data_IF_609964286467
#
_entry.id   IF_609964286467
#
_cell.length_a   1.000
_cell.length_b   1.000
_cell.length_c   1.000
_cell.angle_alpha   90.00
_cell.angle_beta   90.00
_cell.angle_gamma   90.00
#
_symmetry.space_group_name_H-M   'P 1'
#
loop_
_entity.id
_entity.type
_entity.pdbx_description
1 polymer ?
#
# COMPACT_ATOMS: atom_id res chain seq x y z
N UNK A 1 -41.73 -10.96 -15.61
CA UNK A 1 -44.00 -10.85 -16.12
C UNK A 1 -44.08 -10.25 -14.63
N UNK A 2 -45.09 -9.70 -14.84
CA UNK A 2 -46.03 -9.53 -13.82
C UNK A 2 -46.40 -10.55 -13.04
N UNK A 3 -46.70 -10.78 -12.14
CA UNK A 3 -47.68 -11.69 -11.27
C UNK A 3 -49.32 -11.37 -11.60
N UNK A 4 -49.81 -10.39 -11.90
CA UNK A 4 -51.48 -9.92 -12.42
C UNK A 4 -51.31 -10.35 -13.75
N UNK A 5 -50.32 -10.58 -14.57
CA UNK A 5 -50.68 -10.78 -15.97
C UNK A 5 -51.13 -12.68 -16.15
N UNK A 6 -52.14 -12.48 -17.03
CA UNK A 6 -53.28 -13.77 -16.75
C UNK A 6 -52.85 -14.92 -17.57
N UNK A 7 -51.82 -14.88 -18.45
CA UNK A 7 -50.80 -15.39 -19.47
C UNK A 7 -49.35 -15.44 -19.37
N UNK A 8 -48.78 -17.07 -19.87
CA UNK A 8 -47.36 -17.38 -19.79
C UNK A 8 -46.92 -16.46 -21.62
N UNK A 9 -46.06 -15.58 -21.58
CA UNK A 9 -45.67 -15.26 -22.53
C UNK A 9 -44.50 -15.72 -23.25
N UNK A 10 -45.07 -15.68 -24.45
CA UNK A 10 -44.53 -16.83 -25.60
C UNK A 10 -43.33 -16.38 -26.03
N UNK A 11 -42.47 -17.39 -26.25
CA UNK A 11 -40.99 -16.84 -27.84
C UNK A 11 -41.85 -16.61 -28.94
N UNK A 12 -41.15 -14.83 -29.13
CA UNK A 12 -41.65 -14.52 -30.52
C UNK A 12 -43.21 -14.09 -30.76
N UNK A 13 -43.68 -14.06 -29.36
CA UNK A 13 -44.66 -12.98 -29.33
C UNK A 13 -44.22 -11.13 -29.43
N UNK A 14 -45.74 -10.86 -30.25
CA UNK A 14 -45.26 -9.46 -30.75
C UNK A 14 -45.75 -8.12 -29.19
N UNK A 15 -44.86 -7.37 -28.57
CA UNK A 15 -45.58 -6.66 -28.22
C UNK A 15 -44.84 -4.84 -27.83
N UNK A 16 -45.88 -4.34 -27.65
CA UNK A 16 -45.35 -2.98 -27.44
C UNK A 16 -44.36 -2.53 -26.35
N UNK A 17 -42.99 -2.18 -26.84
CA UNK A 17 -41.59 -1.84 -25.59
C UNK A 17 -42.11 -0.39 -26.06
N UNK A 18 -41.82 0.08 -24.31
CA UNK A 18 -42.01 1.52 -24.28
C UNK A 18 -40.51 1.65 -23.41
N UNK A 19 -39.68 2.49 -23.80
CA UNK A 19 -38.54 3.29 -23.21
C UNK A 19 -37.91 4.76 -23.55
N UNK A 20 -37.48 5.45 -22.23
CA UNK A 20 -38.40 6.84 -22.00
C UNK A 20 -39.32 7.39 -22.88
N UNK A 21 -38.67 8.50 -23.95
CA UNK A 21 -40.98 8.89 -24.31
C UNK A 21 -40.70 8.19 -26.13
N UNK A 22 -40.11 7.23 -25.94
CA UNK A 22 -40.40 6.70 -27.24
C UNK A 22 -41.28 5.00 -26.76
N UNK A 23 -42.30 4.66 -28.19
CA UNK A 23 -43.07 3.70 -28.51
C UNK A 23 -42.32 2.75 -29.49
N UNK A 24 -42.06 1.38 -30.03
CA UNK A 24 -41.94 0.66 -30.56
C UNK A 24 -42.92 -0.79 -30.77
N UNK A 25 -43.24 -1.64 -31.72
CA UNK A 25 -43.54 -3.04 -31.92
C UNK A 25 -42.35 -3.51 -31.85
N UNK A 26 -42.20 -4.46 -30.78
CA UNK A 26 -41.10 -5.46 -31.25
C UNK A 26 -41.65 -7.28 -31.18
N UNK A 27 -40.61 -7.90 -31.08
CA UNK A 27 -41.25 -9.98 -30.96
C UNK A 27 -39.60 -9.43 -29.72
N UNK A 28 -40.29 -10.40 -28.41
CA UNK A 28 -39.69 -10.95 -27.51
C UNK A 28 -39.40 -11.90 -27.84
N UNK A 29 -37.41 -12.47 -27.78
CA UNK A 29 -36.92 -13.36 -28.10
C UNK A 29 -36.52 -14.53 -26.49
N UNK A 30 -37.09 -15.46 -26.19
CA UNK A 30 -36.64 -15.76 -24.98
C UNK A 30 -35.46 -16.79 -24.97
N UNK A 31 -34.75 -16.59 -23.55
CA UNK A 31 -33.19 -16.98 -24.61
C UNK A 31 -32.99 -18.62 -23.53
N UNK A 32 -33.58 -18.83 -22.49
CA UNK A 32 -33.18 -19.77 -22.00
C UNK A 32 -34.39 -20.77 -21.93
N UNK A 33 -35.69 -20.40 -22.66
CA UNK A 33 -37.28 -20.95 -22.21
C UNK A 33 -37.69 -20.85 -23.46
N UNK A 34 -38.74 -21.59 -23.56
CA UNK A 34 -40.30 -21.59 -24.55
C UNK A 34 -40.90 -20.71 -23.60
N UNK A 35 -41.76 -20.90 -22.84
CA UNK A 35 -43.01 -20.07 -22.02
C UNK A 35 -42.16 -19.25 -20.83
N UNK A 36 -42.90 -17.92 -20.22
CA UNK A 36 -42.33 -17.21 -18.77
C UNK A 36 -43.80 -17.27 -18.79
N UNK A 37 -43.12 -17.83 -17.26
CA UNK A 37 -44.92 -18.03 -16.57
C UNK A 37 -45.34 -16.55 -15.74
N UNK A 38 -46.18 -15.95 -15.09
CA UNK A 38 -46.30 -14.71 -14.59
C UNK A 38 -45.60 -14.43 -13.03
N UNK A 39 -44.95 -13.44 -12.90
CA UNK A 39 -44.49 -13.38 -11.65
C UNK A 39 -42.57 -14.31 -11.55
N UNK A 40 -42.42 -14.23 -12.40
CA UNK A 40 -40.87 -14.53 -13.21
C UNK A 40 -40.38 -13.96 -13.80
N UNK A 41 -38.92 -13.94 -13.69
CA UNK A 41 -37.84 -13.19 -14.15
C UNK A 41 -36.79 -13.64 -15.60
N UNK A 42 -36.36 -13.71 -16.53
CA UNK A 42 -35.95 -14.07 -17.27
C UNK A 42 -34.91 -13.14 -18.29
N UNK A 43 -33.39 -13.56 -19.06
CA UNK A 43 -32.85 -13.02 -20.07
C UNK A 43 -34.15 -13.18 -21.41
N UNK A 44 -34.22 -11.63 -21.89
CA UNK A 44 -35.14 -11.99 -23.07
C UNK A 44 -33.99 -10.66 -24.20
N UNK A 45 -34.22 -11.04 -25.46
CA UNK A 45 -33.81 -10.06 -26.20
C UNK A 45 -35.53 -9.92 -27.09
N UNK A 46 -34.89 -8.85 -27.30
CA UNK A 46 -36.06 -7.58 -28.42
C UNK A 46 -35.24 -7.68 -29.57
N UNK A 47 -36.31 -8.07 -30.67
CA UNK A 47 -36.14 -7.59 -32.24
C UNK A 47 -37.35 -6.51 -32.26
N UNK A 48 -36.78 -5.33 -32.26
CA UNK A 48 -37.48 -4.04 -32.58
C UNK A 48 -38.23 -4.13 -34.27
N UNK A 49 -39.44 -3.86 -34.57
CA UNK A 49 -39.34 -3.49 -35.95
C UNK A 49 -38.97 -2.41 -36.93
N UNK A 50 -38.52 -1.33 -35.82
CA UNK A 50 -37.77 -0.18 -36.17
C UNK A 50 -37.22 0.48 -35.31
N UNK A 51 -35.79 1.03 -35.54
CA UNK A 51 -34.87 1.21 -34.70
C UNK A 51 -35.06 2.21 -33.76
N UNK A 52 -34.67 1.98 -32.51
CA UNK A 52 -34.86 2.53 -31.36
C UNK A 52 -33.65 2.86 -30.54
N UNK A 53 -33.97 4.06 -30.15
CA UNK A 53 -32.56 5.03 -29.18
C UNK A 53 -32.45 3.96 -27.60
N UNK A 54 -31.43 3.03 -27.15
CA UNK A 54 -31.64 2.92 -25.79
C UNK A 54 -29.79 2.34 -24.88
N UNK A 55 -29.98 3.34 -23.87
CA UNK A 55 -28.73 2.93 -23.32
C UNK A 55 -29.00 1.82 -21.97
N UNK A 56 -27.55 0.93 -21.69
CA UNK A 56 -27.38 0.55 -20.50
C UNK A 56 -27.75 0.85 -19.30
N UNK A 57 -29.05 -0.06 -18.87
CA UNK A 57 -29.48 0.24 -17.70
C UNK A 57 -30.76 1.03 -17.77
N UNK A 58 -31.18 1.38 -19.04
CA UNK A 58 -32.42 2.24 -19.23
C UNK A 58 -33.47 1.16 -18.83
N UNK A 59 -34.86 1.71 -17.99
CA UNK A 59 -35.93 0.86 -18.07
C UNK A 59 -37.15 1.06 -19.26
N UNK A 60 -37.07 -0.66 -19.52
CA UNK A 60 -38.84 -0.62 -20.22
C UNK A 60 -39.76 -1.18 -19.86
N UNK A 61 -40.37 -0.74 -20.41
CA UNK A 61 -41.97 -1.30 -19.91
C UNK A 61 -42.39 -1.94 -21.72
N UNK A 62 -43.05 -3.29 -21.00
CA UNK A 62 -43.71 -4.48 -22.31
C UNK A 62 -44.94 -4.06 -22.33
N UNK A 63 -46.20 -3.96 -23.04
CA UNK A 63 -47.87 -4.16 -23.00
C UNK A 63 -48.09 -5.25 -24.52
N UNK A 64 -49.14 -5.60 -24.23
CA UNK A 64 -49.71 -6.53 -24.98
C UNK A 64 -49.87 -5.78 -26.35
N UNK A 65 -49.81 -6.39 -27.31
CA UNK A 65 -50.36 -5.77 -28.58
C UNK A 65 -51.77 -5.76 -28.94
N UNK A 66 -52.80 -6.32 -28.24
CA UNK A 66 -54.04 -5.63 -28.27
C UNK A 66 -54.91 -6.86 -27.48
N UNK A 67 -55.74 -6.51 -26.29
CA UNK A 67 -55.97 -4.72 -26.11
C UNK A 67 -54.66 -4.58 -25.22
N UNK A 68 -54.36 -3.18 -25.16
CA UNK A 68 -52.71 -2.72 -24.75
C UNK A 68 -52.92 -2.60 -22.93
N UNK A 69 -52.12 -3.66 -22.51
CA UNK A 69 -52.47 -3.79 -21.25
C UNK A 69 -50.51 -4.08 -20.50
N UNK A 70 -50.13 -3.43 -19.38
CA UNK A 70 -49.05 -3.96 -19.27
C UNK A 70 -48.46 -4.93 -18.41
N UNK A 71 -47.72 -5.86 -19.58
CA UNK A 71 -47.17 -7.30 -19.10
C UNK A 71 -46.14 -7.22 -18.17
N UNK A 72 -45.71 -6.66 -18.22
CA UNK A 72 -43.98 -6.66 -17.15
C UNK A 72 -43.17 -5.02 -17.65
N UNK A 73 -41.94 -4.91 -17.10
CA UNK A 73 -40.65 -4.24 -17.52
C UNK A 73 -39.16 -4.89 -17.29
N UNK A 74 -38.23 -4.24 -17.28
CA UNK A 74 -37.15 -4.42 -17.19
C UNK A 74 -36.03 -3.64 -17.20
N UNK A 75 -34.43 -3.79 -17.35
CA UNK A 75 -33.75 -2.96 -17.60
C UNK A 75 -32.71 -3.66 -19.00
N UNK A 76 -32.60 -2.66 -19.61
CA UNK A 76 -31.49 -3.24 -20.98
C UNK A 76 -29.88 -3.22 -20.08
N UNK A 77 -29.69 -4.67 -20.73
CA UNK A 77 -28.08 -5.52 -20.35
C UNK A 77 -27.18 -4.47 -21.20
N UNK A 78 -27.83 -5.18 -22.76
CA UNK A 78 -26.79 -4.59 -23.88
C UNK A 78 -27.51 -4.00 -24.92
N UNK A 79 -27.65 -3.46 -25.14
CA UNK A 79 -28.50 -2.46 -26.74
C UNK A 79 -28.10 -3.39 -27.69
N UNK A 80 -27.17 -3.48 -28.29
CA UNK A 80 -26.70 -4.06 -29.00
C UNK A 80 -26.12 -5.49 -29.62
N UNK A 81 -26.23 -6.29 -28.95
CA UNK A 81 -25.73 -7.74 -28.51
C UNK A 81 -26.92 -8.61 -29.01
N UNK A 82 -25.99 -9.58 -30.06
CA UNK A 82 -26.54 -10.69 -30.71
C UNK A 82 -26.36 -12.18 -29.88
N UNK A 83 -27.15 -12.61 -29.44
CA UNK A 83 -27.16 -14.03 -28.67
C UNK A 83 -27.86 -15.19 -29.19
N UNK A 84 -27.41 -16.15 -28.75
CA UNK A 84 -27.80 -17.49 -29.23
C UNK A 84 -29.32 -18.34 -28.58
N UNK A 85 -29.98 -18.86 -28.52
CA UNK A 85 -30.95 -19.22 -27.91
C UNK A 85 -30.31 -20.73 -27.40
N UNK A 86 -30.49 -21.01 -25.92
CA UNK A 86 -30.18 -21.93 -25.58
C UNK A 86 -28.52 -21.87 -25.27
N UNK A 87 -27.85 -21.24 -25.47
CA UNK A 87 -25.84 -21.11 -25.18
C UNK A 87 -26.20 -20.83 -24.01
N UNK A 88 -25.68 -21.36 -23.05
CA UNK A 88 -25.07 -21.19 -21.76
C UNK A 88 -24.04 -20.08 -21.59
N UNK A 89 -23.12 -20.08 -22.05
CA UNK A 89 -22.12 -19.22 -22.67
C UNK A 89 -22.45 -17.84 -23.20
N UNK A 90 -23.41 -17.55 -23.45
CA UNK A 90 -24.40 -16.38 -23.92
C UNK A 90 -25.16 -15.99 -22.82
N UNK A 91 -25.73 -16.93 -22.00
CA UNK A 91 -26.26 -16.78 -20.67
C UNK A 91 -25.25 -16.15 -19.65
N UNK A 92 -24.17 -16.68 -19.52
CA UNK A 92 -23.38 -16.69 -18.98
C UNK A 92 -22.51 -14.78 -18.81
N UNK A 93 -22.60 -14.57 -20.05
CA UNK A 93 -22.21 -13.26 -20.35
C UNK A 93 -23.04 -11.85 -20.14
N UNK A 94 -24.47 -12.63 -20.48
CA UNK A 94 -25.26 -11.69 -20.07
C UNK A 94 -25.53 -11.47 -18.38
N UNK A 95 -25.50 -12.82 -17.89
CA UNK A 95 -25.28 -12.25 -16.12
C UNK A 95 -23.85 -11.31 -15.62
N UNK A 96 -22.90 -11.28 -16.52
CA UNK A 96 -22.03 -11.06 -16.35
C UNK A 96 -21.89 -9.47 -16.63
N UNK A 97 -22.67 -8.81 -18.04
CA UNK A 97 -22.58 -7.50 -18.19
C UNK A 97 -24.26 -7.20 -17.16
N UNK A 98 -25.01 -8.06 -16.48
CA UNK A 98 -26.31 -7.65 -15.68
C UNK A 98 -25.87 -6.67 -14.72
N UNK A 99 -24.48 -7.06 -14.10
CA UNK A 99 -23.80 -7.40 -12.69
C UNK A 99 -22.84 -5.69 -12.80
N UNK A 100 -22.31 -5.45 -14.36
CA UNK A 100 -21.26 -4.29 -14.15
C UNK A 100 -20.46 -4.56 -15.58
N UNK A 101 -20.89 -5.57 -16.21
CA UNK A 101 -19.43 -6.00 -17.13
C UNK A 101 -17.89 -6.58 -16.48
N UNK A 102 -17.28 -6.90 -17.31
CA UNK A 102 -16.00 -7.38 -16.30
C UNK A 102 -15.14 -6.13 -16.02
N UNK A 103 -15.13 -5.18 -16.12
CA UNK A 103 -14.72 -3.78 -15.97
C UNK A 103 -15.64 -3.60 -14.79
N UNK A 104 -16.96 -3.59 -14.68
CA UNK A 104 -17.58 -2.98 -13.01
C UNK A 104 -17.17 -3.87 -11.87
N UNK A 105 -17.28 -5.18 -12.33
CA UNK A 105 -16.85 -6.57 -11.42
C UNK A 105 -14.95 -6.09 -10.91
N UNK A 106 -14.51 -5.95 -11.86
CA UNK A 106 -12.89 -5.06 -11.53
C UNK A 106 -13.02 -3.85 -10.98
N UNK A 107 -13.16 -2.75 -11.40
CA UNK A 107 -13.53 -1.59 -10.29
C UNK A 107 -14.55 -2.10 -8.90
N UNK A 108 -15.27 -2.51 -8.90
CA UNK A 108 -15.76 -2.30 -7.31
C UNK A 108 -15.12 -3.83 -6.61
N UNK A 109 -14.44 -4.56 -7.26
CA UNK A 109 -13.36 -5.16 -6.49
C UNK A 109 -12.48 -4.70 -5.84
N UNK A 110 -11.94 -3.30 -6.51
CA UNK A 110 -10.62 -2.63 -6.32
C UNK A 110 -11.20 -1.41 -5.28
N UNK A 111 -12.25 -1.31 -5.79
CA UNK A 111 -12.98 -0.42 -3.99
C UNK A 111 -13.07 -0.96 -3.05
N UNK A 112 -13.86 -2.33 -3.17
CA UNK A 112 -13.79 -2.74 -2.07
C UNK A 112 -12.50 -3.24 -1.27
N UNK A 113 -10.96 -3.41 -1.33
CA UNK A 113 -10.14 -3.33 -0.72
C UNK A 113 -9.62 -2.00 -0.20
N UNK A 114 -10.40 -1.16 -0.71
CA UNK A 114 -10.08 0.24 -0.23
C UNK A 114 -8.67 0.39 -0.24
N UNK A 115 -8.01 0.82 0.57
CA UNK A 115 -6.59 1.20 1.13
C UNK A 115 -5.09 0.14 -0.12
N UNK A 116 -5.97 -1.27 -0.28
CA UNK A 116 -5.12 -2.08 0.08
C UNK A 116 -4.68 -2.36 -1.70
N UNK A 117 -3.72 -2.02 -2.26
CA UNK A 117 -3.56 -2.80 -3.66
C UNK A 117 -3.55 -4.44 -3.69
N UNK A 118 -3.94 -4.15 -4.54
CA UNK A 118 -4.10 -5.79 -5.27
C UNK A 118 -2.93 -6.24 -6.73
N UNK A 119 -2.73 -7.22 -6.58
CA UNK A 119 -1.33 -7.95 -7.87
C UNK A 119 -2.46 -8.74 -8.68
N UNK A 120 -2.10 -8.31 -9.95
CA UNK A 120 -3.21 -8.97 -11.16
C UNK A 120 -4.05 -10.62 -10.56
N UNK A 121 -3.04 -11.38 -10.21
CA UNK A 121 -3.73 -12.97 -9.89
C UNK A 121 -4.31 -12.80 -8.37
N UNK A 122 -4.48 -11.80 -7.51
CA UNK A 122 -5.36 -11.99 -6.74
C UNK A 122 -6.65 -11.08 -6.96
N UNK A 123 -6.72 -10.31 -7.66
CA UNK A 123 -7.73 -9.40 -8.59
C UNK A 123 -8.38 -10.37 -9.45
N UNK A 124 -7.56 -11.48 -10.47
CA UNK A 124 -8.50 -12.53 -11.58
C UNK A 124 -9.17 -13.50 -10.45
N UNK A 125 -8.13 -13.53 -8.85
CA UNK A 125 -9.00 -14.73 -8.34
C UNK A 125 -10.68 -14.17 -7.67
N UNK A 126 -10.55 -12.52 -7.45
CA UNK A 126 -11.82 -12.24 -6.83
C UNK A 126 -12.53 -11.48 -7.67
N UNK A 127 -11.82 -11.14 -8.44
CA UNK A 127 -13.08 -10.95 -9.92
C UNK A 127 -13.55 -11.94 -10.51
N UNK A 128 -13.10 -13.46 -10.65
CA UNK A 128 -13.56 -14.70 -11.23
C UNK A 128 -13.27 -13.78 -13.23
N UNK A 129 -12.54 -13.72 -13.71
CA UNK A 129 -12.28 -13.08 -15.02
C UNK A 129 -10.86 -13.66 -14.88
N UNK A 130 -10.14 -14.30 -16.21
CA UNK A 130 -8.79 -14.47 -16.61
C UNK A 130 -7.67 -13.32 -16.70
N UNK A 131 -6.99 -13.38 -16.07
CA UNK A 131 -5.61 -12.67 -16.70
C UNK A 131 -5.41 -12.02 -17.99
N UNK A 132 -5.92 -12.21 -18.74
CA UNK A 132 -5.68 -11.98 -20.50
C UNK A 132 -7.21 -10.84 -20.68
N UNK A 133 -8.11 -11.10 -20.64
CA UNK A 133 -9.37 -10.21 -20.40
C UNK A 133 -8.89 -8.71 -19.18
N UNK A 134 -9.02 -9.53 -18.25
CA UNK A 134 -8.69 -8.40 -17.11
C UNK A 134 -7.70 -7.29 -17.32
N UNK A 135 -6.38 -7.44 -18.34
CA UNK A 135 -5.46 -6.39 -17.99
C UNK A 135 -5.99 -5.23 -19.21
N UNK A 136 -6.71 -5.71 -20.34
CA UNK A 136 -7.44 -5.15 -21.01
C UNK A 136 -8.38 -3.97 -20.10
N UNK A 137 -9.26 -4.87 -19.42
CA UNK A 137 -10.07 -4.05 -18.88
C UNK A 137 -9.58 -2.94 -18.17
N UNK A 138 -8.29 -3.38 -16.65
CA UNK A 138 -7.46 -2.80 -16.01
C UNK A 138 -6.69 -1.34 -16.82
N UNK A 139 -6.44 -1.51 -17.77
CA UNK A 139 -5.91 -0.41 -18.64
C UNK A 139 -6.75 0.83 -19.30
N UNK A 140 -8.14 0.41 -19.60
CA UNK A 140 -9.18 1.00 -19.87
C UNK A 140 -9.75 2.17 -18.46
N UNK A 141 -9.97 1.21 -17.76
CA UNK A 141 -10.34 1.86 -16.36
C UNK A 141 -9.33 2.63 -15.89
N UNK A 142 -8.16 2.24 -16.01
CA UNK A 142 -7.01 3.32 -15.83
C UNK A 142 -6.75 4.68 -16.64
N UNK A 143 -7.19 4.62 -18.22
CA UNK A 143 -7.35 6.17 -18.79
C UNK A 143 -8.54 6.59 -18.05
N UNK A 144 -9.49 5.80 -17.62
CA UNK A 144 -10.45 6.24 -17.12
C UNK A 144 -10.20 7.64 -16.27
N UNK A 145 -9.13 6.86 -15.38
CA UNK A 145 -8.70 7.64 -13.87
C UNK A 145 -9.58 6.88 -12.88
N UNK A 146 -10.07 6.08 -13.16
CA UNK A 146 -11.10 4.99 -12.58
C UNK A 146 -10.10 3.89 -10.90
N UNK A 147 -9.11 3.68 -11.71
CA UNK A 147 -7.75 2.69 -11.15
C UNK A 147 -6.26 3.33 -11.61
N UNK A 148 -5.45 2.86 -10.56
CA UNK A 148 -3.98 3.05 -11.11
C UNK A 148 -3.47 1.74 -11.03
N UNK A 149 -2.35 1.80 -12.08
CA UNK A 149 -1.38 0.89 -12.31
C UNK A 149 0.25 1.18 -11.40
N UNK A 150 0.24 0.57 -10.68
CA UNK A 150 1.57 0.08 -9.98
C UNK A 150 2.38 -0.48 -9.89
N UNK A 151 3.68 -0.19 -9.56
CA UNK A 151 4.85 -1.28 -9.84
C UNK A 151 4.50 -2.65 -9.43
N UNK A 152 5.05 -3.28 -10.24
CA UNK A 152 5.07 -5.18 -9.69
C UNK A 152 3.87 -5.74 -9.68
N UNK A 153 3.40 -4.74 -10.58
CA UNK A 153 1.69 -5.29 -11.07
C UNK A 153 0.59 -5.24 -10.62
N UNK A 154 0.88 -4.58 -9.41
CA UNK A 154 -0.25 -4.48 -8.70
C UNK A 154 -1.42 -2.52 -8.99
N UNK A 155 -2.49 -2.93 -8.81
CA UNK A 155 -4.02 -2.46 -9.14
C UNK A 155 -4.36 -1.84 -7.67
N UNK A 156 -4.61 -0.70 -7.93
CA UNK A 156 -5.42 0.28 -6.68
C UNK A 156 -6.35 1.12 -7.31
N UNK A 157 -7.96 1.15 -6.65
CA UNK A 157 -8.79 1.75 -7.76
C UNK A 157 -8.39 3.57 -6.39
N UNK A 158 -9.17 4.24 -7.34
CA UNK A 158 -9.00 6.05 -7.12
C UNK A 158 -9.04 5.83 -6.13
N UNK A 159 -10.50 5.74 -5.31
CA UNK A 159 -10.63 5.39 -4.53
C UNK A 159 -9.75 5.52 -3.09
N UNK A 160 -9.39 4.16 -2.95
CA UNK A 160 -8.71 3.47 -2.24
C UNK A 160 -7.27 4.16 -2.37
N UNK A 161 -6.58 4.50 -3.32
CA UNK A 161 -5.06 5.20 -2.64
C UNK A 161 -5.46 6.69 -1.96
N UNK A 162 -6.73 7.88 -2.72
CA UNK A 162 -6.72 8.53 -1.88
C UNK A 162 -7.36 8.26 0.11
N UNK A 163 -7.90 7.20 0.03
CA UNK A 163 -7.79 6.98 1.84
C UNK A 163 -6.43 6.42 1.77
N UNK A 164 -5.56 5.85 1.13
CA UNK A 164 -4.23 5.49 1.98
C UNK A 164 -3.41 6.77 2.10
N UNK A 165 -3.37 7.65 1.07
CA UNK A 165 -2.72 9.10 1.20
C UNK A 165 -3.28 9.91 2.33
N UNK A 166 -4.28 9.63 2.50
CA UNK A 166 -5.22 10.36 3.76
C UNK A 166 -4.90 9.95 4.96
N UNK A 167 -5.29 8.48 5.04
CA UNK A 167 -4.56 7.77 6.43
C UNK A 167 -3.09 7.82 6.74
N UNK A 168 -2.13 7.81 5.61
CA UNK A 168 -0.89 8.05 5.81
C UNK A 168 -0.37 9.42 6.27
N UNK A 169 -0.76 10.51 5.74
CA UNK A 169 -1.17 11.89 5.96
C UNK A 169 -1.20 12.35 7.63
N UNK A 170 -2.37 11.62 7.78
CA UNK A 170 -2.57 11.38 9.08
C UNK A 170 -2.23 11.37 10.47
N UNK A 171 -1.72 9.91 10.08
CA UNK A 171 -0.49 9.14 10.98
C UNK A 171 0.46 9.26 11.09
N UNK A 172 1.32 10.32 9.60
CA UNK A 172 2.95 10.94 10.29
C UNK A 172 2.49 12.60 10.88
N UNK A 173 1.31 13.20 10.48
CA UNK A 173 0.78 14.52 11.46
C UNK A 173 0.84 14.09 13.12
N UNK A 174 0.05 12.92 13.56
CA UNK A 174 -0.08 12.74 14.88
C UNK A 174 1.07 12.00 15.36
N UNK A 175 2.33 11.32 14.44
CA UNK A 175 3.53 10.82 14.79
C UNK A 175 4.37 11.78 15.17
N UNK A 176 4.43 13.20 14.34
CA UNK A 176 5.59 13.97 14.45
C UNK A 176 4.87 15.19 15.83
N UNK A 177 3.63 15.15 16.10
CA UNK A 177 3.25 15.32 17.51
C UNK A 177 3.77 14.79 18.50
N UNK A 178 3.69 13.71 18.51
CA UNK A 178 4.45 13.06 19.59
C UNK A 178 5.94 12.49 19.69
N UNK A 179 6.35 12.70 18.24
CA UNK A 179 7.92 12.87 18.06
C UNK A 179 8.49 13.91 17.53
N UNK A 180 9.03 15.21 17.71
CA UNK A 180 8.65 16.14 17.28
C UNK A 180 10.11 16.09 16.65
N UNK A 181 11.62 15.61 17.37
CA UNK A 181 12.27 15.52 16.44
C UNK A 181 12.91 14.06 15.38
N UNK A 182 11.96 13.62 15.10
CA UNK A 182 12.10 12.44 14.13
C UNK A 182 11.41 12.70 13.16
N UNK A 183 12.35 12.39 11.53
CA UNK A 183 12.33 12.85 10.27
C UNK A 183 11.11 12.15 9.82
N UNK A 184 10.81 11.11 9.97
CA UNK A 184 10.15 9.61 9.31
C UNK A 184 9.99 8.78 10.26
N UNK A 185 8.65 7.72 9.79
CA UNK A 185 8.67 6.81 10.65
C UNK A 185 8.73 4.96 9.52
N UNK A 186 9.82 4.47 10.28
CA UNK A 186 10.57 3.30 9.27
C UNK A 186 8.69 2.31 8.80
N UNK A 187 9.75 2.19 7.54
CA UNK A 187 8.47 1.75 6.69
C UNK A 187 7.70 1.06 6.86
N UNK A 188 8.47 -0.47 7.71
CA UNK A 188 7.45 -1.34 8.26
C UNK A 188 6.50 -1.04 9.25
N UNK A 189 6.96 -0.14 10.07
CA UNK A 189 6.30 0.31 11.00
C UNK A 189 5.15 1.10 10.31
N UNK A 190 5.02 2.05 9.71
CA UNK A 190 4.59 2.77 8.89
C UNK A 190 3.10 2.07 8.33
N UNK A 191 3.73 0.66 7.67
CA UNK A 191 3.00 -0.59 6.79
C UNK A 191 1.95 -0.65 7.70
N UNK A 192 2.38 -1.29 9.26
CA UNK A 192 1.65 -1.81 10.05
C UNK A 192 0.77 -1.42 10.58
N UNK A 193 0.80 -0.21 10.45
CA UNK A 193 0.49 0.91 10.96
C UNK A 193 -1.23 1.48 10.34
N UNK A 194 -1.05 1.48 8.86
CA UNK A 194 -1.62 2.83 7.66
C UNK A 194 -2.38 1.86 7.17
N UNK A 195 -1.61 0.32 6.94
CA UNK A 195 -2.37 -0.33 6.16
C UNK A 195 -2.05 -1.62 6.21
N UNK A 196 -2.46 -2.28 7.29
CA UNK A 196 -2.18 -3.86 7.91
C UNK A 196 -2.43 -4.67 7.09
N UNK A 197 -3.91 -4.90 5.86
CA UNK A 197 -4.11 -5.98 4.93
C UNK A 197 -2.99 -6.12 3.97
N UNK A 198 -2.40 -4.66 3.41
CA UNK A 198 -1.16 -5.08 2.38
C UNK A 198 0.12 -5.76 2.35
N UNK A 199 0.19 -6.63 1.58
CA UNK A 199 1.63 -7.29 1.90
C UNK A 199 2.53 -6.32 1.39
N UNK A 200 4.09 -6.84 1.69
CA UNK A 200 5.25 -5.92 1.68
C UNK A 200 5.12 -5.07 -0.01
N UNK A 201 4.93 -6.09 -0.79
CA UNK A 201 5.34 -5.58 -2.29
C UNK A 201 4.29 -4.64 -2.86
N UNK A 202 2.58 -4.60 -2.54
CA UNK A 202 1.82 -3.86 -2.96
C UNK A 202 2.33 -2.31 -1.95
N UNK A 203 2.45 -2.65 -0.30
CA UNK A 203 2.51 -1.70 0.03
C UNK A 203 3.84 -0.30 -0.15
N UNK A 204 5.17 -1.20 -0.85
CA UNK A 204 5.94 -0.62 -1.59
C UNK A 204 5.58 0.16 -2.67
N UNK A 205 5.10 -0.47 -3.48
CA UNK A 205 4.46 -0.23 -5.14
C UNK A 205 3.15 1.12 -4.76
N UNK A 206 2.71 1.24 -3.62
CA UNK A 206 1.88 2.66 -3.12
C UNK A 206 2.49 3.33 -2.57
N UNK A 207 3.25 3.14 -1.50
CA UNK A 207 4.23 3.82 -1.10
C UNK A 207 4.97 4.73 -2.22
N UNK A 208 5.37 3.95 -3.18
CA UNK A 208 6.38 4.33 -4.31
C UNK A 208 5.16 5.67 -5.42
N UNK A 209 4.01 4.95 -5.43
CA UNK A 209 3.33 5.67 -5.72
C UNK A 209 3.45 7.19 -5.59
N UNK A 210 3.16 7.03 -4.04
CA UNK A 210 2.76 8.50 -3.42
C UNK A 210 4.11 9.26 -3.48
N UNK A 211 5.42 9.20 -3.48
CA UNK A 211 6.13 9.38 -3.59
C UNK A 211 6.78 10.33 -4.85
N UNK A 212 6.38 9.37 -6.03
CA UNK A 212 6.31 10.10 -7.40
C UNK A 212 4.99 11.01 -7.69
N UNK A 213 4.06 10.83 -6.60
CA UNK A 213 3.07 12.16 -6.64
C UNK A 213 3.46 13.17 -5.83
N UNK A 214 4.30 13.34 -4.81
CA UNK A 214 4.46 13.96 -4.48
C UNK A 214 3.81 13.91 -2.82
N UNK A 215 2.74 13.57 -3.31
CA UNK A 215 1.61 12.98 -1.70
C UNK A 215 3.37 12.84 -0.21
N UNK A 216 4.19 12.11 -0.70
CA UNK A 216 4.73 11.70 0.59
C UNK A 216 5.99 11.75 0.28
N UNK A 217 6.89 11.45 1.13
CA UNK A 217 8.69 11.45 1.34
C UNK A 217 9.00 10.43 1.50
N UNK A 218 10.14 10.07 1.10
CA UNK A 218 11.57 8.97 1.41
C UNK A 218 12.54 9.53 1.99
N UNK A 219 12.92 9.28 2.99
CA UNK A 219 14.26 9.27 3.61
C UNK A 219 15.04 8.02 4.35
N UNK A 220 15.39 7.48 3.22
CA UNK A 220 16.33 6.15 3.10
C UNK A 220 15.32 5.10 3.41
N UNK A 221 14.88 5.27 4.47
CA UNK A 221 14.14 3.70 5.12
C UNK A 221 13.08 4.14 5.95
N UNK A 222 12.36 5.48 6.00
CA UNK A 222 11.90 6.69 6.83
C UNK A 222 10.89 6.76 5.66
N UNK A 223 9.36 6.83 6.01
CA UNK A 223 8.17 7.46 5.60
C UNK A 223 8.06 9.01 6.06
N UNK A 224 7.64 9.96 5.46
CA UNK A 224 8.01 11.10 5.73
C UNK A 224 6.82 12.04 5.34
N UNK A 225 6.34 12.95 5.55
CA UNK A 225 5.72 14.07 4.50
C UNK A 225 6.61 15.39 3.91
N UNK A 226 6.58 15.49 2.81
CA UNK A 226 7.35 16.15 1.67
C UNK A 226 7.67 17.30 2.57
N UNK A 227 8.33 18.02 2.25
CA UNK A 227 9.40 18.91 3.13
C UNK A 227 9.37 19.15 4.43
N UNK A 228 9.49 18.09 5.41
CA UNK A 228 9.31 17.91 6.47
C UNK A 228 10.93 18.12 7.18
N UNK A 229 10.62 19.58 7.23
CA UNK A 229 12.17 19.67 8.14
C UNK A 229 12.59 19.25 9.65
N UNK A 230 13.02 18.47 10.21
CA UNK A 230 13.12 18.45 11.45
C UNK A 230 13.86 19.91 12.43
N UNK A 231 13.21 20.85 13.16
CA UNK A 231 14.03 21.68 13.58
C UNK A 231 13.67 21.98 15.09
N UNK A 232 14.65 21.23 15.62
CA UNK A 232 14.81 21.34 17.54
C UNK A 232 14.27 22.99 18.02
N UNK A 233 13.51 23.23 19.04
CA UNK A 233 13.04 23.92 19.66
C UNK A 233 14.05 24.81 20.36
N UNK A 234 14.09 25.69 21.30
CA UNK A 234 15.28 26.47 21.96
C UNK A 234 15.22 25.52 23.23
N UNK A 235 14.58 24.95 24.29
CA UNK A 235 15.07 23.98 24.85
C UNK A 235 15.49 22.79 24.51
N UNK A 236 15.00 21.89 22.98
CA UNK A 236 15.47 20.89 22.73
C UNK A 236 17.02 21.17 22.32
N UNK A 237 17.25 21.79 21.47
CA UNK A 237 18.41 22.84 20.98
C UNK A 237 19.35 22.92 22.49
N UNK A 238 18.88 23.40 23.17
CA UNK A 238 19.73 23.46 24.55
C UNK A 238 20.13 21.98 25.10
N UNK A 239 18.99 21.27 25.27
CA UNK A 239 19.07 19.60 25.65
C UNK A 239 20.05 18.76 25.03
N UNK A 240 20.02 18.82 23.53
CA UNK A 240 21.17 18.36 22.51
C UNK A 240 22.38 18.80 22.71
N UNK A 241 22.41 19.81 22.81
CA UNK A 241 23.81 20.51 23.07
C UNK A 241 24.41 20.44 24.41
N UNK A 242 23.90 19.70 25.52
CA UNK A 242 24.23 18.97 26.50
C UNK A 242 24.64 17.92 26.72
N UNK A 243 23.62 17.19 26.12
CA UNK A 243 23.76 15.89 25.63
C UNK A 243 24.87 15.40 25.20
N UNK A 244 25.25 16.16 24.06
CA UNK A 244 26.83 15.56 22.95
C UNK A 244 28.11 16.58 23.72
N UNK A 245 27.84 17.25 24.70
CA UNK A 245 28.98 17.64 25.53
C UNK A 245 29.16 16.49 26.33
N UNK A 246 28.55 16.00 27.05
CA UNK A 246 28.35 14.58 28.00
C UNK A 246 28.89 13.34 26.96
N UNK A 247 28.52 13.62 26.18
CA UNK A 247 28.71 12.05 25.53
C UNK A 247 30.46 11.96 24.78
N UNK A 248 30.46 13.07 24.81
CA UNK A 248 31.85 13.76 24.17
C UNK A 248 32.85 13.73 25.33
N UNK A 249 32.84 14.06 26.33
CA UNK A 249 32.99 14.15 27.99
C UNK A 249 33.80 12.65 28.38
N UNK A 250 32.60 11.71 28.05
CA UNK A 250 33.46 10.01 28.00
C UNK A 250 33.84 9.46 27.39
N UNK A 251 34.32 10.09 26.15
CA UNK A 251 36.02 9.20 25.71
C UNK A 251 35.53 8.16 25.16
N UNK A 252 36.75 7.29 25.78
CA UNK A 252 36.65 5.56 25.48
C UNK A 252 36.01 5.09 26.99
N UNK A 253 35.24 5.83 27.68
CA UNK A 253 34.15 4.66 28.87
C UNK A 253 33.15 5.71 28.43
N UNK A 254 32.28 5.47 27.12
CA UNK A 254 31.11 6.00 26.52
C UNK A 254 29.94 5.74 27.52
N UNK A 255 28.97 6.98 28.09
CA UNK A 255 28.09 6.67 29.34
C UNK A 255 26.68 5.80 28.57
N UNK A 256 26.01 5.33 29.34
CA UNK A 256 24.77 4.79 28.84
C UNK A 256 23.50 5.81 28.51
N UNK A 257 22.82 5.33 28.05
CA UNK A 257 21.25 6.15 27.69
C UNK A 257 20.70 6.13 29.32
N UNK A 258 20.63 5.14 30.02
CA UNK A 258 20.39 5.49 31.16
C UNK A 258 21.04 6.45 31.85
N UNK A 259 22.07 6.12 32.07
CA UNK A 259 23.18 7.22 32.65
C UNK A 259 22.64 8.82 32.27
N UNK A 260 22.92 9.03 30.79
CA UNK A 260 22.09 10.34 30.21
C UNK A 260 21.32 10.62 30.92
N UNK A 261 20.28 10.24 30.89
CA UNK A 261 18.52 10.29 31.14
C UNK A 261 18.57 10.85 33.23
N UNK A 262 20.04 9.50 33.66
CA UNK A 262 19.84 10.48 34.90
C UNK A 262 20.47 11.91 35.21
N UNK A 263 21.40 11.82 34.27
CA UNK A 263 22.58 13.11 34.67
C UNK A 263 21.82 14.65 33.95
N UNK A 264 21.06 14.24 33.25
CA UNK A 264 20.20 15.68 32.33
C UNK A 264 18.96 15.90 32.85
N UNK A 265 18.16 14.60 33.95
CA UNK A 265 16.93 15.07 34.47
C UNK A 265 15.50 14.60 33.46
N UNK A 266 16.31 14.24 32.13
CA UNK A 266 15.23 14.72 31.47
C UNK A 266 14.23 12.53 30.99
N UNK A 267 12.95 12.98 30.46
CA UNK A 267 13.02 11.55 29.82
C UNK A 267 13.03 11.28 28.71
N UNK A 268 13.31 12.34 27.89
CA UNK A 268 13.25 12.19 25.95
C UNK A 268 14.62 11.94 25.76
N UNK A 269 15.52 11.58 26.46
CA UNK A 269 17.04 11.56 26.16
C UNK A 269 17.17 10.24 25.13
N UNK A 270 16.06 9.63 24.96
CA UNK A 270 16.37 8.62 23.70
C UNK A 270 16.26 8.77 22.65
N UNK A 271 14.87 10.07 22.48
CA UNK A 271 14.70 10.51 21.16
C UNK A 271 15.86 11.69 21.26
N UNK A 272 16.70 12.49 21.54
CA UNK A 272 17.71 12.95 21.64
C UNK A 272 18.90 12.29 21.19
N UNK A 273 19.23 11.44 21.38
CA UNK A 273 20.49 10.09 21.32
C UNK A 273 19.76 10.11 19.74
N UNK A 274 18.81 9.39 19.51
CA UNK A 274 18.18 8.96 18.18
C UNK A 274 18.56 9.99 17.33
N UNK A 275 18.13 11.29 17.62
CA UNK A 275 18.63 12.70 16.59
C UNK A 275 19.87 12.56 16.28
N UNK A 276 20.64 12.76 17.05
CA UNK A 276 21.74 12.91 17.35
C UNK A 276 22.83 11.78 16.29
N UNK A 277 22.41 10.75 16.27
CA UNK A 277 22.70 9.47 15.65
C UNK A 277 22.08 9.42 14.61
N UNK A 278 21.17 10.60 14.13
CA UNK A 278 20.72 10.19 12.93
C UNK A 278 21.16 11.28 11.94
N UNK A 279 21.68 12.09 12.81
CA UNK A 279 23.01 13.57 12.38
C UNK A 279 24.27 12.88 11.73
N UNK A 280 24.67 11.77 12.54
CA UNK A 280 26.05 10.98 12.61
C UNK A 280 26.88 11.71 13.92
N UNK A 281 26.56 12.25 14.82
CA UNK A 281 27.11 12.77 15.75
C UNK A 281 27.58 12.15 16.61
N UNK A 282 26.83 11.06 16.61
CA UNK A 282 26.95 9.85 18.14
C UNK A 282 26.71 8.75 17.50
N UNK A 283 27.13 7.20 18.05
CA UNK A 283 27.05 6.15 17.72
C UNK A 283 26.29 5.66 19.05
N UNK A 284 25.47 4.68 18.57
CA UNK A 284 24.91 3.38 19.89
C UNK A 284 26.05 2.26 19.38
N UNK A 285 26.00 1.75 20.87
CA UNK A 285 27.22 0.79 21.18
C UNK A 285 26.05 -0.03 21.72
N UNK A 286 26.60 -1.84 21.64
CA UNK A 286 25.94 -2.83 22.37
C UNK A 286 26.34 -2.27 23.91
N UNK A 287 25.03 -2.94 24.67
CA UNK A 287 24.93 -2.41 26.11
C UNK A 287 23.95 -1.20 25.98
N UNK A 288 23.89 -0.43 24.92
CA UNK A 288 23.59 0.90 25.14
C UNK A 288 24.19 2.38 25.54
N UNK A 289 25.41 1.80 25.35
CA UNK A 289 26.51 2.91 25.26
C UNK A 289 25.93 3.92 24.45
N UNK A 290 26.68 4.96 24.04
CA UNK A 290 26.62 6.01 23.21
C UNK A 290 27.69 6.53 23.38
N UNK A 291 28.61 6.93 22.10
CA UNK A 291 30.05 7.18 21.94
C UNK A 291 30.10 8.32 21.09
N UNK A 292 30.68 9.21 21.18
CA UNK A 292 30.61 10.13 20.21
C UNK A 292 31.64 9.92 19.10
N UNK A 293 30.96 10.49 17.74
CA UNK A 293 31.56 9.94 16.25
C UNK A 293 32.90 9.86 16.41
N UNK A 294 33.02 11.48 16.37
CA UNK A 294 34.95 11.63 16.96
C UNK A 294 36.07 10.72 17.44
N UNK A 295 35.47 10.11 18.59
CA UNK A 295 35.94 9.18 19.32
C UNK A 295 36.02 7.95 18.87
N UNK A 296 34.75 7.75 17.87
CA UNK A 296 34.82 6.11 17.19
C UNK A 296 35.63 6.41 16.15
N UNK A 297 36.15 7.38 15.47
CA UNK A 297 36.89 7.74 14.29
C UNK A 297 38.37 7.96 14.91
N UNK A 298 38.52 8.04 16.36
CA UNK A 298 39.80 8.25 16.76
C UNK A 298 40.18 6.71 17.27
N UNK A 299 39.32 6.12 17.72
CA UNK A 299 39.70 4.40 18.05
C UNK A 299 39.82 3.77 16.88
N UNK A 300 39.63 3.88 16.22
CA UNK A 300 39.42 2.98 14.64
C UNK A 300 40.79 3.33 13.85
N UNK A 301 41.14 4.69 14.23
CA UNK A 301 42.76 5.13 12.97
C UNK A 301 43.74 4.51 14.40
N UNK A 302 43.68 4.09 15.95
CA UNK A 302 44.24 4.11 16.88
C UNK A 302 44.50 2.44 16.48
N UNK A 303 43.64 1.55 16.49
CA UNK A 303 43.70 0.14 15.96
C UNK A 303 44.06 0.02 14.79
N UNK A 304 43.85 0.93 13.33
CA UNK A 304 44.58 1.18 12.33
C UNK A 304 45.82 0.98 12.09
N UNK A 305 46.49 1.47 12.86
CA UNK A 305 48.24 2.07 13.07
C UNK A 305 48.34 0.59 13.84
N UNK A 306 47.98 0.55 15.45
CA UNK A 306 48.27 -1.20 15.60
C UNK A 306 48.05 -2.32 14.97
N UNK A 307 46.98 -2.60 14.21
CA UNK A 307 47.14 -4.22 13.20
C UNK A 307 48.39 -3.82 12.43
N UNK A 308 48.49 -2.25 11.81
CA UNK A 308 49.34 -2.39 10.42
C UNK A 308 51.15 -3.07 11.22
N UNK A 309 51.20 -2.42 12.24
CA UNK A 309 52.58 -2.80 12.95
C UNK A 309 52.56 -4.31 13.56
N UNK A 310 51.48 -4.80 14.31
CA UNK A 310 51.54 -5.78 14.54
C UNK A 310 50.79 -7.40 14.13
N UNK A 311 49.90 -7.03 13.22
CA UNK A 311 49.06 -8.05 12.27
C UNK A 311 47.69 -8.38 13.30
N UNK A 312 47.92 -8.37 14.08
CA UNK A 312 46.73 -8.83 15.31
C UNK A 312 46.64 -8.16 16.68
N UNK A 313 45.45 -8.11 17.19
CA UNK A 313 45.16 -7.63 18.50
C UNK A 313 44.18 -8.07 19.37
N UNK A 314 44.78 -8.74 20.60
CA UNK A 314 44.02 -9.18 21.64
C UNK A 314 42.80 -8.07 22.32
N UNK A 315 42.11 -8.43 23.26
CA UNK A 315 40.95 -7.78 24.08
C UNK A 315 41.74 -6.84 24.74
N UNK A 316 43.01 -7.03 25.39
CA UNK A 316 43.82 -6.76 26.73
C UNK A 316 44.47 -5.75 25.90
N UNK A 317 45.58 -5.96 24.91
CA UNK A 317 45.91 -4.65 23.87
C UNK A 317 44.88 -3.78 23.36
N UNK A 318 43.84 -4.19 22.71
CA UNK A 318 42.96 -3.30 22.37
C UNK A 318 42.15 -2.35 23.57
N UNK A 319 42.31 -2.84 24.61
CA UNK A 319 41.84 -1.93 25.96
C UNK A 319 43.00 -1.48 26.48
N UNK A 320 44.00 -1.78 26.40
CA UNK A 320 45.42 -0.95 26.55
C UNK A 320 45.54 0.42 25.60
N UNK A 321 45.46 0.23 24.35
CA UNK A 321 45.69 0.86 23.77
C UNK A 321 44.43 2.32 23.41
N UNK A 322 43.18 1.66 23.99
CA UNK A 322 42.61 3.36 24.02
C UNK A 322 42.73 3.53 25.76
N UNK A 323 43.38 3.03 26.42
CA UNK A 323 43.49 3.21 28.01
C UNK A 323 41.69 2.93 28.59
N UNK A 324 40.90 2.28 28.44
CA UNK A 324 39.48 2.20 28.66
C UNK A 324 39.62 0.74 29.45
N UNK A 325 38.54 0.11 30.01
CA UNK A 325 38.05 -0.76 30.75
C UNK A 325 37.88 -1.85 30.03
N UNK A 326 37.72 -3.36 30.27
CA UNK A 326 36.83 -3.97 29.71
C UNK A 326 35.28 -4.26 29.32
N UNK A 327 34.99 -3.21 30.11
CA UNK A 327 33.45 -3.12 30.00
C UNK A 327 32.60 -2.47 29.05
N UNK A 328 34.10 -1.34 28.73
CA UNK A 328 33.61 -1.02 26.85
C UNK A 328 34.37 -0.68 26.09
N UNK A 329 35.65 -1.97 26.30
CA UNK A 329 35.98 -2.31 25.26
C UNK A 329 35.45 -3.23 24.42
N UNK A 330 35.08 -3.94 24.89
CA UNK A 330 34.26 -5.03 24.25
C UNK A 330 32.71 -4.27 23.36
N UNK A 331 32.15 -3.59 23.64
CA UNK A 331 31.37 -2.82 22.92
C UNK A 331 31.60 -2.37 21.95
N UNK A 332 32.88 -1.64 22.15
CA UNK A 332 33.18 -1.19 21.17
C UNK A 332 34.03 -2.19 19.81
N UNK A 333 34.95 -3.24 20.31
CA UNK A 333 35.26 -4.23 19.60
C UNK A 333 33.97 -4.93 18.43
N UNK A 334 32.76 -5.19 19.09
CA UNK A 334 31.61 -5.81 18.70
C UNK A 334 30.90 -5.14 17.29
N UNK A 335 31.10 -3.46 17.90
CA UNK A 335 30.85 -2.87 16.42
C UNK A 335 31.93 -2.80 15.50
N UNK A 336 33.23 -3.07 15.97
CA UNK A 336 34.32 -2.70 15.26
C UNK A 336 34.15 -3.64 14.27
N UNK A 337 33.90 -5.48 14.51
CA UNK A 337 33.41 -6.20 13.99
C UNK A 337 32.05 -6.28 13.21
N UNK A 338 31.05 -5.56 13.32
CA UNK A 338 29.88 -5.34 13.05
C UNK A 338 30.18 -4.65 11.75
N UNK A 339 31.19 -3.18 11.74
CA UNK A 339 31.15 -2.39 11.25
C UNK A 339 32.51 -2.63 10.02
N UNK A 340 33.10 -4.23 10.02
CA UNK A 340 33.57 -4.92 9.12
C UNK A 340 35.13 -4.37 9.26
N UNK A 341 35.58 -3.20 10.18
CA UNK A 341 36.85 -2.43 10.46
C UNK A 341 37.92 -3.89 11.31
N UNK A 342 37.28 -4.61 12.08
CA UNK A 342 38.06 -6.04 12.43
C UNK A 342 37.25 -7.25 12.20
N UNK A 343 37.97 -8.35 12.32
CA UNK A 343 38.09 -9.69 11.96
C UNK A 343 38.02 -10.34 12.94
N UNK A 344 37.15 -11.30 14.13
CA UNK A 344 37.71 -12.18 15.07
C UNK A 344 38.61 -13.53 14.41
N UNK A 345 39.72 -14.04 15.01
CA UNK A 345 40.20 -15.01 15.00
C UNK A 345 40.70 -15.41 15.59
N UNK A 346 39.73 -16.76 16.53
CA UNK A 346 40.20 -17.49 17.44
C UNK A 346 39.99 -16.14 19.07
N UNK A 347 40.96 -15.74 19.76
CA UNK A 347 40.94 -15.05 20.58
C UNK A 347 41.51 -13.22 20.26
N UNK A 348 42.33 -13.44 19.15
CA UNK A 348 42.53 -12.12 18.37
C UNK A 348 41.72 -11.07 17.75
N UNK A 349 42.02 -10.90 17.25
CA UNK A 349 41.48 -9.88 16.17
C UNK A 349 42.26 -9.53 15.18
N UNK A 350 41.89 -9.68 13.87
CA UNK A 350 42.68 -8.97 12.62
C UNK A 350 41.85 -8.00 11.86
N UNK A 351 43.10 -7.08 10.56
CA UNK A 351 42.29 -6.41 9.95
C UNK A 351 41.27 -6.44 9.22
N UNK A 352 39.69 -6.28 9.02
CA UNK A 352 38.70 -6.30 8.62
C UNK A 352 38.90 -5.81 7.01
N UNK A 353 38.44 -6.02 6.10
CA UNK A 353 37.82 -5.04 4.77
C UNK A 353 37.80 -4.27 4.77
N UNK A 354 36.93 -3.41 5.62
CA UNK A 354 36.40 -1.83 5.76
C UNK A 354 37.33 -0.95 6.84
N UNK A 355 38.16 -1.72 7.47
CA UNK A 355 39.14 -0.39 8.50
C UNK A 355 40.06 0.10 7.76
#
# INVERSE_FOLDING_TARGET
LLPSWPRPLRHGERVHLHTGTSEVVGRVLLLDRDELHPGQEAYIQFRSEAPLVVGRGDRYIIRSYSPVHTMGGGAVIDPHGRYRRKSLRDLEELRARESGGAAGVVAQTLARSGPVPLALGELSRQAGIPPEPLEKELQDLAAQGEVRSLEGGYWIHRRGYGEFVAAARAFLEDYYRQYPLRVGVPKEEFRRKVVPGADARGFAAALAAAVAAGDLALDRDRVALPGREVRPGPEEARALERLEAEVRAGGFSPPTVAELTERLGRRDVEELVLYLQEQGRVVRLASDFVIHAEHLAEARERVRAFLQAHGRMTVAEFRDLLQTSRKYALPLLEHFDTARWTRRVGDDRMAGPAL
#
